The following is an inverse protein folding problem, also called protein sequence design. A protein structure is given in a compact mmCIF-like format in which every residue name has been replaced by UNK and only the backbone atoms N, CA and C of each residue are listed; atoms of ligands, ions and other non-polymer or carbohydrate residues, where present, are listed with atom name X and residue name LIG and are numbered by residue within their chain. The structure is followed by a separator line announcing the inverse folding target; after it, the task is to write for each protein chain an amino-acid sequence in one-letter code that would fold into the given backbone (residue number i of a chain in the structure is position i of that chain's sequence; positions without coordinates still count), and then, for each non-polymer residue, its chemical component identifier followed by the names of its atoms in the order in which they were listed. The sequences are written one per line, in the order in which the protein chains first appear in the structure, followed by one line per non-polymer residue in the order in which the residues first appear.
data_IF_398543665838
#
_entry.id   IF_398543665838
#
_cell.length_a   1.000
_cell.length_b   1.000
_cell.length_c   1.000
_cell.angle_alpha   90.00
_cell.angle_beta   90.00
_cell.angle_gamma   90.00
#
_symmetry.space_group_name_H-M   'P 1'
#
loop_
_entity.id
_entity.type
_entity.pdbx_description
1 polymer ?
2 non-polymer ?
3 non-polymer ?
4 non-polymer ?
5 water ?
#
# COMPACT_ATOMS: atom_id res chain seq x y z
C UNK A 2 6.59 -24.30 -0.95
N UNK A 3 7.57 -23.37 -1.05
CA UNK A 3 7.18 -21.90 -0.98
C UNK A 3 6.35 -21.64 0.30
N UNK A 4 6.92 -22.04 1.44
CA UNK A 4 6.25 -21.95 2.76
C UNK A 4 6.69 -20.67 3.49
N UNK A 5 5.73 -19.89 3.99
CA UNK A 5 6.06 -18.65 4.65
C UNK A 5 6.86 -18.83 5.94
N UNK A 6 7.71 -17.84 6.24
CA UNK A 6 8.53 -17.83 7.47
C UNK A 6 8.23 -16.48 8.14
N UNK A 7 8.61 -16.33 9.41
CA UNK A 7 8.37 -15.07 10.09
C UNK A 7 9.11 -13.91 9.43
N UNK A 8 10.32 -14.18 8.89
CA UNK A 8 11.16 -13.19 8.22
C UNK A 8 10.47 -12.62 6.98
N UNK A 9 9.44 -13.33 6.51
CA UNK A 9 8.70 -12.83 5.31
C UNK A 9 7.78 -11.68 5.66
N UNK A 10 7.48 -11.52 6.96
CA UNK A 10 6.70 -10.37 7.44
C UNK A 10 5.39 -10.26 6.70
N UNK A 11 4.75 -11.41 6.49
CA UNK A 11 3.43 -11.38 5.85
C UNK A 11 2.35 -11.00 6.88
N UNK A 12 1.52 -9.98 6.53
CA UNK A 12 0.49 -9.56 7.43
C UNK A 12 -0.82 -9.42 6.63
N UNK A 13 -1.89 -9.37 7.42
CA UNK A 13 -3.26 -9.31 6.82
C UNK A 13 -4.16 -8.47 7.71
N UNK A 14 -5.11 -7.75 7.06
CA UNK A 14 -6.06 -7.00 7.84
C UNK A 14 -7.17 -7.91 8.37
N UNK A 15 -7.70 -7.65 9.55
CA UNK A 15 -8.82 -8.44 10.06
C UNK A 15 -9.96 -8.40 9.03
N UNK A 16 -10.09 -7.26 8.35
CA UNK A 16 -11.21 -7.08 7.42
C UNK A 16 -11.09 -7.82 6.08
N UNK A 17 -9.92 -8.45 5.86
CA UNK A 17 -9.64 -9.11 4.59
C UNK A 17 -10.26 -10.51 4.66
N UNK A 18 -9.64 -11.43 5.41
CA UNK A 18 -10.21 -12.76 5.60
C UNK A 18 -11.57 -12.71 6.34
N UNK A 19 -11.82 -11.61 7.09
CA UNK A 19 -13.08 -11.45 7.78
C UNK A 19 -14.20 -10.83 6.94
N UNK A 20 -13.90 -10.51 5.67
CA UNK A 20 -14.95 -9.87 4.79
C UNK A 20 -16.10 -10.85 4.60
N UNK A 21 -17.30 -10.41 4.94
CA UNK A 21 -18.48 -11.27 4.86
C UNK A 21 -19.09 -11.42 3.46
N UNK A 22 -18.60 -10.72 2.46
CA UNK A 22 -19.09 -10.92 1.07
C UNK A 22 -20.22 -10.02 0.64
N UNK A 23 -20.51 -9.00 1.45
CA UNK A 23 -21.53 -8.03 0.98
C UNK A 23 -20.94 -7.13 -0.08
N UNK A 24 -21.70 -6.90 -1.15
CA UNK A 24 -21.24 -6.04 -2.20
C UNK A 24 -22.44 -5.07 -2.55
N UNK A 25 -22.27 -4.15 -3.52
CA UNK A 25 -23.40 -3.20 -3.82
C UNK A 25 -24.72 -3.89 -4.26
N UNK A 26 -24.61 -5.15 -4.69
CA UNK A 26 -25.76 -5.86 -5.17
C UNK A 26 -26.02 -7.14 -4.45
N UNK A 27 -25.39 -7.36 -3.31
CA UNK A 27 -25.56 -8.66 -2.68
C UNK A 27 -25.34 -8.68 -1.18
N UNK A 28 -26.08 -9.57 -0.54
CA UNK A 28 -26.01 -9.79 0.90
C UNK A 28 -24.79 -10.67 1.24
N UNK A 29 -24.52 -10.76 2.54
CA UNK A 29 -23.35 -11.51 3.01
C UNK A 29 -23.45 -12.96 2.57
N UNK A 30 -22.31 -13.54 2.20
CA UNK A 30 -22.25 -14.98 1.86
C UNK A 30 -21.52 -15.79 2.94
N UNK A 31 -20.92 -15.09 3.90
CA UNK A 31 -20.21 -15.76 5.01
C UNK A 31 -20.59 -15.11 6.34
N UNK A 32 -20.56 -15.94 7.39
CA UNK A 32 -20.79 -15.41 8.77
C UNK A 32 -19.58 -14.56 9.21
N UNK A 33 -19.82 -13.67 10.15
CA UNK A 33 -18.71 -12.84 10.69
C UNK A 33 -17.69 -13.78 11.38
N UNK A 34 -16.43 -13.37 11.33
CA UNK A 34 -15.37 -14.13 12.02
C UNK A 34 -15.00 -13.39 13.32
N UNK A 35 -14.75 -14.17 14.35
CA UNK A 35 -14.25 -13.56 15.58
C UNK A 35 -12.78 -13.29 15.26
N UNK A 36 -12.27 -12.08 15.55
CA UNK A 36 -10.86 -11.76 15.32
C UNK A 36 -9.90 -12.81 15.95
N UNK A 37 -10.32 -13.39 17.08
CA UNK A 37 -9.50 -14.41 17.74
C UNK A 37 -9.26 -15.60 16.77
N UNK A 38 -10.33 -16.04 16.09
CA UNK A 38 -10.23 -17.14 15.14
C UNK A 38 -9.35 -16.73 13.95
N UNK A 39 -9.52 -15.50 13.45
CA UNK A 39 -8.71 -15.08 12.32
C UNK A 39 -7.22 -15.06 12.67
N UNK A 40 -6.89 -14.55 13.88
CA UNK A 40 -5.49 -14.51 14.28
C UNK A 40 -4.92 -15.94 14.35
N UNK A 41 -5.70 -16.87 14.94
CA UNK A 41 -5.27 -18.28 15.02
C UNK A 41 -5.07 -18.89 13.61
N UNK A 42 -6.05 -18.69 12.70
CA UNK A 42 -5.91 -19.27 11.35
C UNK A 42 -4.81 -18.66 10.53
N UNK A 43 -4.64 -17.34 10.60
CA UNK A 43 -3.58 -16.69 9.88
C UNK A 43 -2.21 -17.16 10.37
N UNK A 44 -2.08 -17.27 11.71
CA UNK A 44 -0.80 -17.73 12.26
C UNK A 44 -0.53 -19.15 11.77
N UNK A 45 -1.56 -20.00 11.71
CA UNK A 45 -1.34 -21.39 11.23
C UNK A 45 -0.86 -21.39 9.76
N UNK A 46 -1.35 -20.44 8.95
CA UNK A 46 -0.89 -20.35 7.54
C UNK A 46 0.53 -19.83 7.38
N UNK A 47 1.08 -19.19 8.42
CA UNK A 47 2.43 -18.70 8.31
C UNK A 47 2.49 -17.16 8.30
N UNK A 48 1.32 -16.51 8.47
CA UNK A 48 1.40 -15.06 8.54
C UNK A 48 2.15 -14.68 9.82
N UNK A 49 2.73 -13.49 9.83
CA UNK A 49 3.46 -13.00 11.01
C UNK A 49 2.73 -11.88 11.75
N UNK A 50 1.75 -11.23 11.11
CA UNK A 50 1.08 -10.14 11.80
C UNK A 50 -0.31 -9.86 11.23
N UNK A 51 -1.04 -9.03 11.96
CA UNK A 51 -2.41 -8.70 11.60
C UNK A 51 -2.60 -7.20 11.85
N UNK A 52 -3.52 -6.59 11.08
CA UNK A 52 -3.77 -5.16 11.26
C UNK A 52 -5.28 -4.97 11.45
N UNK A 53 -5.67 -3.75 11.89
CA UNK A 53 -7.10 -3.55 12.15
C UNK A 53 -7.53 -2.11 12.01
N UNK A 54 -8.83 -1.96 11.72
CA UNK A 54 -9.49 -0.64 11.92
C UNK A 54 -10.04 -0.72 13.34
N UNK A 55 -10.24 0.44 13.99
CA UNK A 55 -10.85 0.49 15.31
C UNK A 55 -12.13 -0.36 15.35
N UNK A 56 -12.99 -0.13 14.36
CA UNK A 56 -14.28 -0.81 14.35
C UNK A 56 -14.29 -2.31 13.95
N UNK A 57 -13.15 -2.87 13.52
CA UNK A 57 -13.02 -4.30 13.22
C UNK A 57 -12.77 -5.03 14.54
N UNK A 58 -12.01 -4.37 15.42
CA UNK A 58 -11.61 -4.96 16.69
C UNK A 58 -12.63 -4.74 17.80
N UNK A 59 -13.21 -3.52 17.86
CA UNK A 59 -14.21 -3.21 18.88
C UNK A 59 -15.46 -2.70 18.15
N UNK A 60 -16.59 -3.42 18.23
CA UNK A 60 -17.81 -2.98 17.52
C UNK A 60 -18.12 -1.50 17.83
N UNK A 61 -18.44 -0.71 16.79
CA UNK A 61 -18.82 0.69 16.93
C UNK A 61 -19.91 0.83 18.05
N UNK A 62 -19.73 1.84 18.92
CA UNK A 62 -20.67 2.09 20.01
C UNK A 62 -20.53 1.17 21.22
N UNK A 63 -19.37 0.53 21.33
CA UNK A 63 -19.10 -0.34 22.47
C UNK A 63 -18.90 0.47 23.78
N UNK A 64 -19.32 -0.13 24.88
CA UNK A 64 -19.11 0.42 26.23
C UNK A 64 -17.65 0.14 26.58
N UNK A 65 -17.17 0.81 27.61
CA UNK A 65 -15.79 0.67 27.97
C UNK A 65 -15.51 -0.74 28.42
N UNK A 66 -16.46 -1.36 29.09
CA UNK A 66 -16.23 -2.74 29.53
C UNK A 66 -16.12 -3.71 28.30
N UNK A 67 -16.98 -3.46 27.32
CA UNK A 67 -16.97 -4.32 26.12
C UNK A 67 -15.66 -4.09 25.35
N UNK A 68 -15.25 -2.82 25.28
CA UNK A 68 -14.01 -2.46 24.61
C UNK A 68 -12.87 -3.23 25.28
N UNK A 69 -12.79 -3.17 26.59
CA UNK A 69 -11.69 -3.85 27.28
C UNK A 69 -11.73 -5.35 27.05
N UNK A 70 -12.91 -5.93 27.03
CA UNK A 70 -13.04 -7.35 26.79
C UNK A 70 -12.58 -7.77 25.37
N UNK A 71 -13.02 -6.99 24.37
CA UNK A 71 -12.61 -7.29 23.00
C UNK A 71 -11.08 -7.22 22.88
N UNK A 72 -10.48 -6.20 23.50
CA UNK A 72 -9.02 -6.04 23.40
C UNK A 72 -8.32 -7.20 24.15
N UNK A 73 -8.87 -7.53 25.31
CA UNK A 73 -8.28 -8.61 26.11
C UNK A 73 -8.22 -9.90 25.33
N UNK A 74 -9.34 -10.28 24.70
CA UNK A 74 -9.33 -11.52 23.93
C UNK A 74 -8.39 -11.46 22.75
N UNK A 75 -8.34 -10.31 22.08
CA UNK A 75 -7.46 -10.15 20.94
C UNK A 75 -5.97 -10.26 21.39
N UNK A 76 -5.64 -9.61 22.49
CA UNK A 76 -4.28 -9.65 23.05
C UNK A 76 -3.91 -11.10 23.39
N UNK A 77 -4.86 -11.87 23.93
CA UNK A 77 -4.63 -13.29 24.26
C UNK A 77 -4.33 -14.07 23.00
N UNK A 78 -5.06 -13.79 21.92
CA UNK A 78 -4.78 -14.52 20.67
C UNK A 78 -3.40 -14.18 20.11
N UNK A 79 -2.97 -12.90 20.19
CA UNK A 79 -1.67 -12.49 19.72
C UNK A 79 -0.63 -13.27 20.56
N UNK A 80 -0.85 -13.27 21.86
CA UNK A 80 0.11 -13.95 22.78
C UNK A 80 0.18 -15.47 22.52
N UNK A 81 -0.97 -16.10 22.22
CA UNK A 81 -1.04 -17.55 21.96
C UNK A 81 -0.29 -17.95 20.67
N UNK A 82 -0.23 -17.02 19.73
CA UNK A 82 0.28 -17.31 18.40
C UNK A 82 1.62 -16.71 18.07
N UNK A 83 2.01 -15.65 18.78
CA UNK A 83 3.23 -14.97 18.43
C UNK A 83 3.00 -13.89 17.34
N UNK A 84 1.73 -13.64 17.01
CA UNK A 84 1.45 -12.66 15.97
C UNK A 84 1.66 -11.19 16.43
N UNK A 85 2.12 -10.37 15.49
CA UNK A 85 2.44 -8.94 15.71
C UNK A 85 1.29 -8.09 15.13
N UNK A 86 1.24 -6.83 15.54
CA UNK A 86 0.28 -5.84 15.04
C UNK A 86 1.14 -4.63 14.59
N UNK A 87 1.63 -4.64 13.35
CA UNK A 87 2.56 -3.60 12.88
C UNK A 87 1.86 -2.31 12.46
N UNK A 88 0.55 -2.41 12.20
CA UNK A 88 -0.13 -1.23 11.64
C UNK A 88 -1.60 -1.26 12.06
N UNK A 89 -2.21 -0.05 12.20
CA UNK A 89 -3.66 0.04 12.51
C UNK A 89 -4.15 1.28 11.74
N UNK A 90 -5.44 1.40 11.73
CA UNK A 90 -6.04 2.49 11.00
C UNK A 90 -7.46 2.71 11.60
N UNK A 91 -8.08 3.83 11.17
CA UNK A 91 -9.40 4.20 11.69
C UNK A 91 -10.47 3.96 10.61
N UNK A 92 -11.65 3.49 11.02
CA UNK A 92 -12.75 3.38 10.04
C UNK A 92 -13.42 4.78 10.01
N UNK A 93 -13.11 5.52 8.93
CA UNK A 93 -13.78 6.86 8.74
C UNK A 93 -14.63 6.78 7.44
N UNK A 94 -15.22 5.60 7.19
CA UNK A 94 -16.00 5.47 5.96
C UNK A 94 -17.34 4.73 6.10
N UNK A 95 -17.47 3.81 7.04
CA UNK A 95 -18.69 2.99 7.12
C UNK A 95 -19.91 3.72 7.67
N UNK A 96 -19.75 4.36 8.82
CA UNK A 96 -20.90 5.01 9.44
C UNK A 96 -21.47 6.12 8.56
N UNK A 97 -22.81 6.22 8.51
CA UNK A 97 -23.39 7.27 7.67
C UNK A 97 -22.94 8.71 8.00
N UNK A 98 -22.50 8.96 9.23
CA UNK A 98 -22.04 10.31 9.56
C UNK A 98 -20.87 10.73 8.64
N UNK A 99 -20.11 9.77 8.06
CA UNK A 99 -18.98 10.09 7.23
C UNK A 99 -19.33 10.09 5.76
N UNK A 100 -20.64 10.22 5.46
CA UNK A 100 -21.06 10.19 4.08
C UNK A 100 -20.42 11.24 3.16
N UNK A 101 -20.00 12.38 3.73
CA UNK A 101 -19.29 13.39 2.93
C UNK A 101 -17.82 13.53 3.33
N UNK A 102 -17.33 12.53 4.08
CA UNK A 102 -15.93 12.56 4.51
C UNK A 102 -15.80 12.56 6.01
N UNK A 103 -14.54 12.34 6.44
CA UNK A 103 -14.19 12.44 7.85
C UNK A 103 -13.42 13.79 7.93
N UNK A 104 -12.11 13.79 7.70
CA UNK A 104 -11.32 15.03 7.81
C UNK A 104 -11.71 16.17 6.90
N UNK A 105 -12.30 15.83 5.75
CA UNK A 105 -12.70 16.90 4.80
C UNK A 105 -14.27 16.95 4.65
N UNK A 106 -15.01 16.45 5.60
CA UNK A 106 -16.48 16.60 5.58
C UNK A 106 -16.81 18.09 5.51
N UNK A 107 -17.84 18.48 4.75
CA UNK A 107 -18.20 19.89 4.76
C UNK A 107 -18.64 20.29 6.18
N UNK A 108 -19.30 19.40 6.92
CA UNK A 108 -19.77 19.72 8.28
C UNK A 108 -18.56 19.74 9.24
N UNK A 109 -18.30 20.90 9.85
CA UNK A 109 -17.14 21.02 10.74
C UNK A 109 -17.21 20.08 11.96
N UNK A 110 -18.40 19.86 12.53
CA UNK A 110 -18.58 18.98 13.70
C UNK A 110 -18.16 17.55 13.35
N UNK A 111 -18.38 17.15 12.09
CA UNK A 111 -17.99 15.80 11.64
C UNK A 111 -16.45 15.70 11.54
N UNK A 112 -15.81 16.76 11.04
CA UNK A 112 -14.33 16.78 10.92
C UNK A 112 -13.74 16.63 12.34
N UNK A 113 -14.30 17.36 13.33
CA UNK A 113 -13.77 17.28 14.70
C UNK A 113 -13.94 15.88 15.24
N UNK A 114 -15.11 15.30 14.98
CA UNK A 114 -15.40 13.94 15.45
C UNK A 114 -14.43 12.94 14.79
N UNK A 115 -14.16 13.09 13.50
CA UNK A 115 -13.23 12.17 12.79
C UNK A 115 -11.86 12.21 13.49
N UNK A 116 -11.41 13.41 13.82
CA UNK A 116 -10.08 13.51 14.48
C UNK A 116 -10.16 12.82 15.86
N UNK A 117 -11.23 13.06 16.65
CA UNK A 117 -11.28 12.45 18.00
C UNK A 117 -11.31 10.92 17.88
N UNK A 118 -12.02 10.39 16.88
CA UNK A 118 -12.12 8.92 16.71
C UNK A 118 -10.75 8.35 16.32
N UNK A 119 -10.06 9.06 15.44
CA UNK A 119 -8.68 8.67 15.03
C UNK A 119 -7.73 8.70 16.23
N UNK A 120 -7.77 9.78 17.02
CA UNK A 120 -6.84 9.90 18.14
C UNK A 120 -7.00 8.78 19.17
N UNK A 121 -8.24 8.41 19.46
CA UNK A 121 -8.52 7.35 20.40
C UNK A 121 -7.86 6.05 19.92
N UNK A 122 -7.94 5.78 18.61
CA UNK A 122 -7.39 4.54 18.08
C UNK A 122 -5.87 4.56 17.93
N UNK A 123 -5.27 5.74 17.75
CA UNK A 123 -3.82 5.84 17.70
C UNK A 123 -3.33 5.37 19.06
N UNK A 124 -3.94 5.84 20.16
CA UNK A 124 -3.52 5.37 21.50
C UNK A 124 -3.58 3.83 21.58
N UNK A 125 -4.65 3.22 21.05
CA UNK A 125 -4.78 1.78 21.10
C UNK A 125 -3.74 1.11 20.21
N UNK A 126 -3.52 1.67 19.02
CA UNK A 126 -2.53 1.11 18.11
C UNK A 126 -1.15 1.05 18.76
N UNK A 127 -0.75 2.15 19.40
CA UNK A 127 0.55 2.23 20.07
C UNK A 127 0.58 1.15 21.18
N UNK A 128 -0.49 1.02 21.96
CA UNK A 128 -0.55 0.00 23.03
C UNK A 128 -0.36 -1.42 22.48
N UNK A 129 -0.87 -1.67 21.25
CA UNK A 129 -0.71 -3.00 20.63
C UNK A 129 0.58 -3.17 19.87
N UNK A 130 1.42 -2.13 19.84
CA UNK A 130 2.72 -2.13 19.24
C UNK A 130 2.87 -1.72 17.79
N UNK A 131 1.82 -1.10 17.24
CA UNK A 131 1.92 -0.67 15.86
C UNK A 131 2.95 0.41 15.62
N UNK A 132 3.68 0.31 14.51
CA UNK A 132 4.69 1.30 14.15
C UNK A 132 4.16 2.27 13.07
N UNK A 133 3.07 1.86 12.37
CA UNK A 133 2.54 2.66 11.29
C UNK A 133 1.05 2.80 11.50
N UNK A 134 0.57 4.01 11.22
CA UNK A 134 -0.89 4.25 11.37
C UNK A 134 -1.35 4.72 10.00
N UNK A 135 -2.23 3.92 9.34
CA UNK A 135 -2.65 4.26 7.96
C UNK A 135 -3.90 5.17 7.98
N UNK A 136 -3.89 6.09 7.05
CA UNK A 136 -5.07 6.95 6.83
C UNK A 136 -5.50 6.66 5.37
N UNK A 137 -6.74 6.20 5.21
CA UNK A 137 -7.31 5.95 3.87
C UNK A 137 -8.58 6.84 3.83
N UNK A 138 -8.50 7.95 3.09
CA UNK A 138 -9.64 8.90 3.09
C UNK A 138 -10.66 8.55 2.03
N UNK A 139 -11.21 7.36 2.20
CA UNK A 139 -12.12 6.85 1.15
C UNK A 139 -13.36 7.70 0.90
N UNK A 140 -13.78 8.46 1.93
CA UNK A 140 -15.00 9.33 1.77
C UNK A 140 -14.62 10.78 1.43
N UNK A 141 -13.33 11.08 1.28
CA UNK A 141 -12.91 12.45 0.99
C UNK A 141 -12.98 12.64 -0.49
N UNK A 142 -13.93 13.46 -0.94
CA UNK A 142 -14.00 13.60 -2.37
C UNK A 142 -15.41 14.09 -2.77
N UNK A 143 -15.86 13.73 -3.98
CA UNK A 143 -17.18 14.28 -4.41
C UNK A 143 -17.71 13.49 -5.60
N UNK A 144 -19.02 13.64 -5.86
CA UNK A 144 -19.62 13.12 -7.10
C UNK A 144 -19.96 14.25 -8.07
N UNK A 145 -19.96 15.51 -7.58
CA UNK A 145 -20.32 16.70 -8.42
C UNK A 145 -19.39 17.87 -8.12
N UNK A 146 -19.27 18.79 -9.08
CA UNK A 146 -18.27 19.83 -9.01
C UNK A 146 -18.48 20.87 -7.90
N UNK A 147 -19.71 21.22 -7.61
CA UNK A 147 -19.93 22.30 -6.66
C UNK A 147 -19.89 21.87 -5.19
N UNK A 148 -19.89 20.55 -4.96
CA UNK A 148 -19.98 20.00 -3.64
C UNK A 148 -18.75 20.15 -2.75
N UNK A 149 -17.60 20.33 -3.40
CA UNK A 149 -16.37 20.35 -2.62
C UNK A 149 -15.41 21.30 -3.32
N UNK A 150 -14.99 22.35 -2.60
CA UNK A 150 -13.95 23.22 -3.10
C UNK A 150 -12.66 22.48 -2.68
N UNK A 151 -11.89 22.05 -3.69
CA UNK A 151 -10.73 21.20 -3.39
C UNK A 151 -9.61 21.91 -2.61
N UNK A 152 -9.30 23.18 -2.96
CA UNK A 152 -8.29 23.91 -2.14
C UNK A 152 -8.77 23.98 -0.67
N UNK A 153 -10.04 24.30 -0.38
CA UNK A 153 -10.49 24.29 1.02
C UNK A 153 -10.41 22.90 1.62
N UNK A 154 -10.73 21.87 0.86
CA UNK A 154 -10.66 20.51 1.42
C UNK A 154 -9.19 20.13 1.76
N UNK A 155 -8.28 20.50 0.86
CA UNK A 155 -6.81 20.22 1.12
C UNK A 155 -6.38 21.03 2.38
N UNK A 156 -6.91 22.25 2.57
CA UNK A 156 -6.56 22.99 3.80
C UNK A 156 -7.05 22.18 5.02
N UNK A 157 -8.29 21.67 4.96
CA UNK A 157 -8.83 20.90 6.08
C UNK A 157 -8.04 19.57 6.26
N UNK A 158 -7.63 18.97 5.15
CA UNK A 158 -6.87 17.71 5.24
C UNK A 158 -5.47 17.99 5.87
N UNK A 159 -4.83 19.06 5.46
CA UNK A 159 -3.53 19.43 6.07
C UNK A 159 -3.74 19.74 7.54
N UNK A 160 -4.81 20.48 7.86
CA UNK A 160 -5.06 20.80 9.25
C UNK A 160 -5.18 19.54 10.11
N UNK A 161 -5.95 18.56 9.64
CA UNK A 161 -6.16 17.33 10.38
C UNK A 161 -4.83 16.56 10.56
N UNK A 162 -4.09 16.36 9.46
CA UNK A 162 -2.78 15.65 9.56
C UNK A 162 -1.82 16.38 10.47
N UNK A 163 -1.82 17.72 10.42
CA UNK A 163 -0.92 18.49 11.31
C UNK A 163 -1.33 18.27 12.77
N UNK A 164 -2.62 18.33 13.10
CA UNK A 164 -3.08 18.08 14.45
C UNK A 164 -2.68 16.66 14.91
N UNK A 165 -2.77 15.67 14.02
CA UNK A 165 -2.41 14.30 14.39
C UNK A 165 -0.91 14.21 14.66
N UNK A 166 -0.11 14.91 13.87
CA UNK A 166 1.36 14.97 14.01
C UNK A 166 1.66 15.63 15.37
N UNK A 167 0.94 16.70 15.68
CA UNK A 167 1.15 17.39 16.96
C UNK A 167 0.78 16.45 18.12
N UNK A 168 -0.28 15.65 17.98
CA UNK A 168 -0.70 14.73 19.01
C UNK A 168 0.37 13.65 19.21
N UNK A 169 0.83 12.99 18.14
CA UNK A 169 1.82 11.90 18.40
C UNK A 169 3.12 12.42 19.00
N UNK A 170 3.49 13.64 18.58
CA UNK A 170 4.73 14.28 19.07
C UNK A 170 4.54 14.60 20.58
N UNK A 171 3.37 15.15 20.93
CA UNK A 171 3.07 15.50 22.33
C UNK A 171 3.08 14.25 23.28
N UNK A 172 2.72 13.06 22.77
CA UNK A 172 2.69 11.85 23.60
C UNK A 172 4.05 11.11 23.60
N UNK A 173 4.99 11.54 22.77
CA UNK A 173 6.30 10.88 22.64
C UNK A 173 6.17 9.53 21.91
N UNK A 174 5.09 9.36 21.14
CA UNK A 174 4.93 8.09 20.41
C UNK A 174 5.92 7.99 19.27
N UNK A 175 6.37 6.78 18.89
CA UNK A 175 7.28 6.63 17.73
C UNK A 175 6.55 6.31 16.38
N UNK A 176 5.26 6.12 16.49
CA UNK A 176 4.41 5.76 15.35
C UNK A 176 4.45 6.84 14.28
N UNK A 177 4.42 6.39 13.03
CA UNK A 177 4.45 7.30 11.85
C UNK A 177 3.17 7.05 11.03
N UNK A 178 2.79 8.01 10.20
CA UNK A 178 1.54 7.86 9.43
C UNK A 178 1.86 7.44 8.02
N UNK A 179 0.92 6.77 7.36
CA UNK A 179 1.11 6.40 5.95
C UNK A 179 -0.25 6.65 5.28
N UNK A 180 -0.28 7.54 4.31
CA UNK A 180 -1.53 7.90 3.62
C UNK A 180 -1.69 6.96 2.42
N UNK A 181 -2.90 6.37 2.34
CA UNK A 181 -3.14 5.39 1.26
C UNK A 181 -4.01 6.04 0.18
N UNK A 182 -3.43 6.30 -0.99
CA UNK A 182 -4.22 6.91 -2.11
C UNK A 182 -5.19 5.89 -2.71
N UNK A 183 -6.26 6.39 -3.32
CA UNK A 183 -7.25 5.60 -4.08
C UNK A 183 -7.87 6.63 -5.01
N UNK A 184 -8.06 6.33 -6.28
CA UNK A 184 -8.55 7.40 -7.19
C UNK A 184 -10.04 7.63 -7.13
N UNK A 185 -10.82 6.59 -6.85
CA UNK A 185 -12.29 6.72 -6.79
C UNK A 185 -12.81 5.47 -6.08
N UNK A 186 -14.09 5.49 -5.70
CA UNK A 186 -14.81 4.38 -5.09
C UNK A 186 -14.46 4.26 -3.62
N UNK A 187 -15.31 4.77 -2.71
CA UNK A 187 -16.72 5.05 -2.89
C UNK A 187 -17.10 6.40 -3.40
N UNK A 188 -16.20 7.38 -3.32
CA UNK A 188 -16.61 8.70 -3.91
C UNK A 188 -16.33 8.69 -5.42
N UNK A 189 -17.06 9.54 -6.17
CA UNK A 189 -16.84 9.59 -7.61
C UNK A 189 -15.40 9.87 -7.97
N UNK A 190 -14.80 10.83 -7.25
CA UNK A 190 -13.36 11.09 -7.33
C UNK A 190 -12.90 11.30 -5.90
N UNK A 191 -11.78 10.67 -5.51
CA UNK A 191 -11.28 10.79 -4.14
C UNK A 191 -10.07 11.77 -4.15
N UNK A 192 -9.92 12.56 -3.08
CA UNK A 192 -8.82 13.53 -2.99
C UNK A 192 -7.50 12.72 -2.78
N UNK A 193 -6.36 13.25 -3.23
CA UNK A 193 -5.06 12.54 -3.20
C UNK A 193 -5.26 11.16 -3.88
N UNK A 194 -5.58 11.19 -5.17
CA UNK A 194 -5.97 9.96 -5.86
C UNK A 194 -4.88 8.96 -6.21
N UNK A 195 -3.59 9.37 -6.15
CA UNK A 195 -2.51 8.50 -6.53
C UNK A 195 -1.34 8.68 -5.58
N UNK A 196 -0.36 7.78 -5.66
CA UNK A 196 0.86 7.93 -4.85
C UNK A 196 1.50 9.33 -5.10
N UNK A 197 1.51 9.86 -6.33
CA UNK A 197 2.13 11.16 -6.60
C UNK A 197 1.42 12.26 -5.81
N UNK A 198 0.08 12.27 -5.86
CA UNK A 198 -0.64 13.34 -5.16
C UNK A 198 -0.42 13.30 -3.67
N UNK A 199 -0.34 12.09 -3.13
CA UNK A 199 -0.13 11.92 -1.68
C UNK A 199 1.32 12.40 -1.35
N UNK A 200 2.32 11.99 -2.16
CA UNK A 200 3.72 12.44 -1.86
C UNK A 200 3.78 13.97 -1.89
N UNK A 201 3.11 14.59 -2.88
CA UNK A 201 3.24 16.03 -3.04
C UNK A 201 2.57 16.65 -1.81
N UNK A 202 1.40 16.18 -1.40
CA UNK A 202 0.70 16.74 -0.26
C UNK A 202 1.54 16.67 1.04
N UNK A 203 2.22 15.54 1.28
CA UNK A 203 2.99 15.37 2.55
C UNK A 203 4.02 16.48 2.70
N UNK A 204 4.61 16.92 1.59
CA UNK A 204 5.67 17.95 1.61
C UNK A 204 5.18 19.34 2.03
N UNK A 205 3.86 19.49 2.15
CA UNK A 205 3.27 20.72 2.68
C UNK A 205 2.81 20.60 4.14
N UNK A 206 2.98 19.45 4.79
CA UNK A 206 2.56 19.24 6.16
C UNK A 206 3.64 19.90 7.09
N UNK A 207 3.25 20.21 8.32
CA UNK A 207 4.19 20.88 9.26
C UNK A 207 5.39 19.98 9.62
N UNK A 208 5.17 18.66 9.79
CA UNK A 208 6.28 17.73 10.18
C UNK A 208 6.29 16.60 9.12
N UNK A 209 6.70 16.90 7.89
CA UNK A 209 6.63 15.89 6.77
C UNK A 209 7.32 14.58 7.09
N UNK A 210 8.30 14.64 7.99
CA UNK A 210 9.05 13.43 8.32
C UNK A 210 8.20 12.34 9.00
N UNK A 211 7.05 12.74 9.55
CA UNK A 211 6.16 11.81 10.27
C UNK A 211 5.21 11.11 9.25
N UNK A 212 5.26 11.49 7.98
CA UNK A 212 4.29 10.89 7.03
C UNK A 212 4.95 10.30 5.81
N UNK A 213 4.35 9.17 5.38
CA UNK A 213 4.80 8.50 4.18
C UNK A 213 3.56 7.99 3.43
N UNK A 214 3.77 7.07 2.50
CA UNK A 214 2.62 6.52 1.79
C UNK A 214 2.40 5.04 2.07
N UNK A 215 1.15 4.58 1.89
CA UNK A 215 0.78 3.13 1.98
C UNK A 215 0.09 2.83 0.59
N UNK A 216 0.86 2.66 -0.47
CA UNK A 216 0.23 2.46 -1.81
C UNK A 216 -0.38 1.06 -1.88
N UNK A 217 -1.43 0.93 -2.68
CA UNK A 217 -2.07 -0.39 -2.81
C UNK A 217 -2.10 -0.74 -4.30
N UNK A 218 -1.69 -1.99 -4.60
CA UNK A 218 -1.56 -2.41 -5.98
C UNK A 218 -2.79 -2.00 -6.81
N UNK A 219 -3.95 -2.48 -6.37
CA UNK A 219 -5.20 -2.29 -7.14
C UNK A 219 -5.59 -0.84 -7.27
N UNK A 220 -5.20 -0.04 -6.27
CA UNK A 220 -5.59 1.40 -6.34
C UNK A 220 -4.91 2.10 -7.46
N UNK A 221 -3.57 1.97 -7.58
CA UNK A 221 -2.93 2.67 -8.66
C UNK A 221 -3.45 2.08 -9.98
N UNK A 222 -3.69 0.75 -9.99
CA UNK A 222 -4.14 0.12 -11.25
C UNK A 222 -5.54 0.59 -11.68
N UNK A 223 -6.35 1.00 -10.73
CA UNK A 223 -7.72 1.57 -11.06
C UNK A 223 -7.57 2.89 -11.84
N UNK A 224 -6.40 3.53 -11.83
CA UNK A 224 -6.16 4.74 -12.63
C UNK A 224 -5.35 4.32 -13.88
N UNK A 225 -5.17 3.02 -14.07
CA UNK A 225 -4.40 2.53 -15.22
C UNK A 225 -2.87 2.88 -15.09
N UNK A 226 -2.43 3.27 -13.86
CA UNK A 226 -1.03 3.59 -13.65
C UNK A 226 -0.19 2.31 -13.42
N UNK A 227 1.12 2.48 -13.55
CA UNK A 227 2.06 1.37 -13.39
C UNK A 227 2.44 1.36 -11.88
N UNK A 228 2.05 0.26 -11.20
CA UNK A 228 2.25 0.18 -9.76
C UNK A 228 3.75 0.13 -9.38
N UNK A 229 4.55 -0.74 -10.01
CA UNK A 229 5.99 -0.74 -9.67
C UNK A 229 6.62 0.64 -9.92
N UNK A 230 6.17 1.41 -10.94
CA UNK A 230 6.77 2.75 -11.16
C UNK A 230 6.45 3.65 -9.94
N UNK A 231 5.21 3.62 -9.49
CA UNK A 231 4.79 4.45 -8.37
C UNK A 231 5.55 4.04 -7.12
N UNK A 232 5.74 2.74 -6.94
CA UNK A 232 6.48 2.32 -5.76
C UNK A 232 7.93 2.82 -5.89
N UNK A 233 8.51 2.76 -7.10
CA UNK A 233 9.88 3.26 -7.31
C UNK A 233 9.94 4.76 -6.91
N UNK A 234 8.94 5.54 -7.33
CA UNK A 234 9.00 6.95 -6.94
C UNK A 234 8.87 7.12 -5.41
N UNK A 235 8.02 6.33 -4.74
CA UNK A 235 7.89 6.39 -3.27
C UNK A 235 9.24 6.03 -2.62
N UNK A 236 9.89 5.00 -3.16
CA UNK A 236 11.19 4.59 -2.62
C UNK A 236 12.20 5.69 -2.84
N UNK A 237 12.17 6.31 -4.01
CA UNK A 237 13.10 7.38 -4.37
C UNK A 237 12.95 8.51 -3.36
N UNK A 238 11.71 8.76 -2.92
CA UNK A 238 11.41 9.85 -1.97
C UNK A 238 11.75 9.41 -0.53
N UNK A 239 12.02 8.14 -0.29
CA UNK A 239 12.22 7.63 1.07
C UNK A 239 10.92 7.55 1.84
N UNK A 240 9.80 7.35 1.13
CA UNK A 240 8.51 7.40 1.79
C UNK A 240 7.64 6.15 1.72
N UNK A 241 8.24 5.01 1.37
CA UNK A 241 7.44 3.78 1.33
C UNK A 241 7.36 3.19 2.75
N UNK A 242 6.44 3.68 3.57
CA UNK A 242 6.35 3.26 4.97
C UNK A 242 5.61 1.93 5.14
N UNK A 243 4.82 1.56 4.14
CA UNK A 243 4.00 0.35 4.26
C UNK A 243 3.45 0.12 2.85
N UNK A 244 2.90 -1.08 2.62
CA UNK A 244 2.35 -1.36 1.29
C UNK A 244 1.24 -2.34 1.41
N UNK A 245 0.25 -2.21 0.50
CA UNK A 245 -0.91 -3.10 0.50
C UNK A 245 -0.85 -3.90 -0.79
N UNK A 246 -0.76 -5.22 -0.62
CA UNK A 246 -0.62 -6.13 -1.77
C UNK A 246 -1.91 -6.87 -2.10
N UNK A 247 -2.24 -6.90 -3.39
CA UNK A 247 -3.48 -7.59 -3.86
C UNK A 247 -3.42 -7.60 -5.41
N UNK A 248 -4.52 -7.97 -6.06
CA UNK A 248 -4.57 -7.99 -7.52
C UNK A 248 -5.84 -7.23 -8.00
N UNK A 249 -5.71 -6.83 -9.25
CA UNK A 249 -6.76 -6.05 -9.89
C UNK A 249 -6.63 -6.29 -11.36
N UNK A 250 -7.79 -6.45 -12.01
CA UNK A 250 -7.83 -6.63 -13.45
C UNK A 250 -8.25 -5.31 -14.16
N UNK A 251 -7.31 -4.37 -14.23
CA UNK A 251 -7.49 -3.11 -14.94
C UNK A 251 -8.39 -2.06 -14.31
N UNK A 252 -8.90 -1.21 -15.20
CA UNK A 252 -9.70 -0.07 -14.77
C UNK A 252 -11.16 -0.43 -14.61
N UNK A 253 -11.56 -0.59 -13.37
CA UNK A 253 -12.91 -0.96 -13.06
C UNK A 253 -12.98 -0.85 -11.56
N UNK A 254 -14.08 -1.27 -10.97
CA UNK A 254 -14.24 -1.26 -9.54
C UNK A 254 -13.05 -1.99 -8.84
N UNK A 255 -12.82 -1.63 -7.58
CA UNK A 255 -11.71 -2.19 -6.75
C UNK A 255 -12.05 -3.68 -6.48
N UNK A 256 -11.29 -4.59 -7.11
CA UNK A 256 -11.59 -6.02 -6.96
C UNK A 256 -10.99 -6.67 -5.72
N UNK A 257 -9.84 -6.17 -5.28
CA UNK A 257 -9.12 -6.74 -4.11
C UNK A 257 -8.90 -8.30 -4.27
N UNK A 258 -8.43 -8.73 -5.44
CA UNK A 258 -8.19 -10.15 -5.64
C UNK A 258 -6.98 -10.51 -4.80
N UNK A 259 -6.77 -11.80 -4.62
CA UNK A 259 -5.53 -12.15 -3.89
C UNK A 259 -4.26 -11.76 -4.66
N UNK A 260 -3.16 -11.49 -3.92
CA UNK A 260 -1.94 -11.07 -4.56
C UNK A 260 -1.44 -12.13 -5.55
N UNK A 261 -1.05 -11.69 -6.74
CA UNK A 261 -0.58 -12.63 -7.77
C UNK A 261 -1.66 -12.69 -8.85
N UNK A 262 -2.92 -12.64 -8.42
CA UNK A 262 -4.03 -12.58 -9.40
C UNK A 262 -4.01 -11.13 -10.00
N UNK A 263 -4.80 -10.93 -11.02
CA UNK A 263 -4.78 -9.65 -11.70
C UNK A 263 -3.60 -9.61 -12.61
N UNK A 264 -2.83 -8.52 -12.51
CA UNK A 264 -1.73 -8.32 -13.40
C UNK A 264 -0.50 -9.06 -12.87
N UNK A 265 -0.31 -10.30 -13.35
CA UNK A 265 0.80 -11.15 -12.87
C UNK A 265 2.17 -10.57 -13.19
N UNK A 266 2.42 -10.06 -14.41
CA UNK A 266 3.73 -9.46 -14.72
C UNK A 266 4.03 -8.24 -13.83
N UNK A 267 3.02 -7.40 -13.56
CA UNK A 267 3.30 -6.27 -12.64
C UNK A 267 3.61 -6.79 -11.24
N UNK A 268 2.99 -7.89 -10.81
CA UNK A 268 3.30 -8.47 -9.48
C UNK A 268 4.78 -8.91 -9.47
N UNK A 269 5.24 -9.54 -10.55
CA UNK A 269 6.64 -9.96 -10.69
C UNK A 269 7.59 -8.75 -10.57
N UNK A 270 7.33 -7.69 -11.32
CA UNK A 270 8.25 -6.53 -11.28
C UNK A 270 8.13 -5.82 -9.93
N UNK A 271 6.97 -5.87 -9.30
CA UNK A 271 6.82 -5.25 -7.96
C UNK A 271 7.72 -6.01 -6.95
N UNK A 272 7.61 -7.34 -6.93
CA UNK A 272 8.38 -8.11 -5.92
C UNK A 272 9.88 -7.92 -6.23
N UNK A 273 10.25 -7.93 -7.52
CA UNK A 273 11.65 -7.69 -7.93
C UNK A 273 12.14 -6.35 -7.31
N UNK A 274 11.34 -5.29 -7.45
CA UNK A 274 11.72 -3.98 -6.92
C UNK A 274 11.76 -3.97 -5.39
N UNK A 275 10.75 -4.50 -4.70
CA UNK A 275 10.74 -4.48 -3.22
C UNK A 275 12.01 -5.17 -2.70
N UNK A 276 12.31 -6.33 -3.28
CA UNK A 276 13.44 -7.12 -2.80
C UNK A 276 14.76 -6.45 -3.16
N UNK A 277 14.89 -5.98 -4.39
CA UNK A 277 16.15 -5.36 -4.79
C UNK A 277 16.40 -4.09 -3.96
N UNK A 278 15.34 -3.35 -3.66
CA UNK A 278 15.48 -2.06 -2.94
C UNK A 278 15.66 -2.30 -1.45
N UNK A 279 15.43 -3.53 -1.01
CA UNK A 279 15.54 -3.86 0.41
C UNK A 279 14.40 -3.28 1.28
N UNK A 280 13.21 -3.16 0.72
CA UNK A 280 12.09 -2.72 1.53
C UNK A 280 12.00 -3.67 2.75
N UNK A 281 11.92 -3.07 3.95
CA UNK A 281 11.93 -3.80 5.21
C UNK A 281 10.63 -3.72 6.07
N UNK A 282 9.55 -3.15 5.49
CA UNK A 282 8.29 -3.09 6.23
C UNK A 282 7.46 -4.39 5.99
N UNK A 283 6.27 -4.39 6.54
CA UNK A 283 5.39 -5.55 6.38
C UNK A 283 5.00 -5.77 4.89
N UNK A 284 4.79 -7.03 4.50
CA UNK A 284 4.26 -7.35 3.20
C UNK A 284 2.78 -7.66 3.53
N UNK A 285 1.95 -6.61 3.52
CA UNK A 285 0.60 -6.69 4.02
C UNK A 285 -0.35 -6.92 2.84
N UNK A 286 -1.29 -7.85 3.02
CA UNK A 286 -2.30 -8.16 2.00
C UNK A 286 -3.60 -7.47 2.39
N UNK A 287 -4.07 -6.61 1.49
CA UNK A 287 -5.37 -5.99 1.71
C UNK A 287 -6.22 -6.53 0.55
N UNK A 288 -6.84 -7.68 0.78
CA UNK A 288 -7.56 -8.36 -0.31
C UNK A 288 -8.85 -8.87 0.27
N UNK A 289 -9.75 -9.36 -0.61
CA UNK A 289 -11.02 -9.93 -0.16
C UNK A 289 -11.19 -11.29 -0.85
N UNK A 290 -11.28 -12.37 -0.08
CA UNK A 290 -11.56 -13.65 -0.71
C UNK A 290 -12.92 -13.47 -1.40
N UNK A 291 -13.00 -13.90 -2.68
CA UNK A 291 -14.27 -13.68 -3.39
C UNK A 291 -15.49 -14.19 -2.67
N UNK A 292 -16.64 -13.52 -2.85
CA UNK A 292 -17.80 -13.92 -2.12
C UNK A 292 -18.38 -15.31 -2.52
N UNK A 293 -17.85 -15.86 -3.63
CA UNK A 293 -18.18 -17.23 -4.06
C UNK A 293 -17.66 -18.28 -3.07
N UNK A 294 -16.66 -17.88 -2.28
CA UNK A 294 -15.99 -18.82 -1.40
C UNK A 294 -16.64 -19.02 -0.05
N UNK A 295 -16.43 -20.23 0.55
CA UNK A 295 -16.84 -20.45 1.95
C UNK A 295 -15.57 -20.28 2.83
N UNK A 296 -15.66 -20.57 4.14
CA UNK A 296 -14.46 -20.40 5.00
C UNK A 296 -13.23 -21.15 4.54
N UNK A 297 -13.41 -22.37 4.04
CA UNK A 297 -12.22 -23.06 3.52
C UNK A 297 -11.52 -22.31 2.34
N UNK A 298 -12.32 -21.73 1.43
CA UNK A 298 -11.82 -20.93 0.32
C UNK A 298 -11.14 -19.60 0.80
N UNK A 299 -11.64 -19.01 1.92
CA UNK A 299 -11.00 -17.83 2.51
C UNK A 299 -9.54 -18.14 2.86
N UNK A 300 -9.34 -19.26 3.57
CA UNK A 300 -7.97 -19.59 4.00
C UNK A 300 -7.12 -20.02 2.80
N UNK A 301 -7.73 -20.69 1.80
CA UNK A 301 -6.96 -21.03 0.60
C UNK A 301 -6.50 -19.73 -0.12
N UNK A 302 -7.41 -18.74 -0.18
CA UNK A 302 -7.08 -17.50 -0.84
C UNK A 302 -5.96 -16.74 -0.08
N UNK A 303 -6.07 -16.70 1.25
CA UNK A 303 -5.02 -16.06 2.05
C UNK A 303 -3.67 -16.77 1.84
N UNK A 304 -3.69 -18.12 1.86
CA UNK A 304 -2.43 -18.83 1.64
C UNK A 304 -1.84 -18.53 0.27
N UNK A 305 -2.71 -18.40 -0.75
CA UNK A 305 -2.26 -18.12 -2.09
C UNK A 305 -1.55 -16.76 -2.23
N UNK A 306 -1.99 -15.79 -1.41
CA UNK A 306 -1.30 -14.49 -1.43
C UNK A 306 0.22 -14.65 -1.11
N UNK A 307 0.46 -15.41 -0.04
CA UNK A 307 1.85 -15.61 0.43
C UNK A 307 2.64 -16.48 -0.52
N UNK A 308 2.00 -17.55 -1.00
CA UNK A 308 2.64 -18.44 -1.97
C UNK A 308 3.09 -17.70 -3.21
N UNK A 309 2.17 -16.87 -3.74
CA UNK A 309 2.52 -16.12 -4.93
C UNK A 309 3.67 -15.14 -4.73
N UNK A 310 3.66 -14.47 -3.59
CA UNK A 310 4.77 -13.55 -3.29
C UNK A 310 6.09 -14.35 -3.29
N UNK A 311 6.06 -15.53 -2.63
CA UNK A 311 7.29 -16.35 -2.55
C UNK A 311 7.76 -16.92 -3.89
N UNK A 312 6.81 -17.32 -4.76
CA UNK A 312 7.23 -17.83 -6.06
C UNK A 312 7.85 -16.65 -6.84
N UNK A 313 7.18 -15.48 -6.85
CA UNK A 313 7.69 -14.34 -7.57
C UNK A 313 9.07 -13.87 -7.04
N UNK A 314 9.24 -13.94 -5.73
CA UNK A 314 10.56 -13.60 -5.11
C UNK A 314 11.67 -14.51 -5.65
N UNK A 315 11.36 -15.81 -5.70
CA UNK A 315 12.35 -16.75 -6.26
C UNK A 315 12.70 -16.42 -7.72
N UNK A 316 11.66 -16.24 -8.56
CA UNK A 316 11.90 -16.02 -9.97
C UNK A 316 12.60 -14.67 -10.26
N UNK A 317 12.23 -13.62 -9.52
CA UNK A 317 12.90 -12.33 -9.75
C UNK A 317 14.37 -12.43 -9.29
N UNK A 318 14.62 -13.11 -8.17
CA UNK A 318 16.01 -13.28 -7.69
C UNK A 318 16.81 -14.08 -8.73
N UNK A 319 16.21 -15.17 -9.26
CA UNK A 319 16.88 -15.93 -10.28
C UNK A 319 17.18 -15.09 -11.52
N UNK A 320 16.23 -14.22 -11.92
CA UNK A 320 16.43 -13.33 -13.02
C UNK A 320 17.65 -12.39 -12.81
N UNK A 321 17.68 -11.71 -11.65
CA UNK A 321 18.76 -10.72 -11.44
C UNK A 321 20.15 -11.39 -11.30
N UNK A 322 20.14 -12.65 -10.82
CA UNK A 322 21.40 -13.37 -10.58
C UNK A 322 21.92 -14.11 -11.82
N UNK A 323 21.10 -14.25 -12.85
CA UNK A 323 21.48 -14.99 -14.04
C UNK A 323 22.52 -14.22 -14.84
N UNK A 324 23.73 -14.78 -15.06
CA UNK A 324 24.74 -14.05 -15.82
C UNK A 324 24.27 -13.61 -17.22
N UNK A 325 23.38 -14.39 -17.84
CA UNK A 325 22.90 -14.06 -19.18
C UNK A 325 22.00 -12.79 -19.10
N UNK A 326 21.26 -12.65 -17.98
CA UNK A 326 20.41 -11.49 -17.75
C UNK A 326 21.35 -10.31 -17.43
N UNK A 327 22.39 -10.54 -16.61
CA UNK A 327 23.29 -9.44 -16.31
C UNK A 327 23.96 -8.93 -17.60
N UNK A 328 24.30 -9.81 -18.54
CA UNK A 328 24.87 -9.41 -19.80
C UNK A 328 23.81 -8.61 -20.63
N UNK A 329 22.57 -9.07 -20.58
CA UNK A 329 21.52 -8.39 -21.34
C UNK A 329 21.28 -7.00 -20.78
N UNK A 330 21.35 -6.87 -19.46
CA UNK A 330 21.16 -5.54 -18.82
C UNK A 330 22.24 -4.60 -19.32
N UNK A 331 23.48 -5.10 -19.44
CA UNK A 331 24.53 -4.25 -19.97
C UNK A 331 24.28 -3.93 -21.47
N UNK A 332 23.81 -4.91 -22.23
CA UNK A 332 23.52 -4.73 -23.64
C UNK A 332 22.44 -3.62 -23.86
N UNK A 333 21.55 -3.50 -22.88
CA UNK A 333 20.44 -2.50 -22.93
C UNK A 333 20.85 -1.18 -22.24
N UNK A 334 22.10 -1.12 -21.77
CA UNK A 334 22.63 0.11 -21.13
C UNK A 334 21.96 0.47 -19.79
N UNK A 335 21.47 -0.52 -19.03
CA UNK A 335 20.93 -0.18 -17.70
C UNK A 335 22.09 0.31 -16.79
N UNK A 336 23.31 -0.15 -17.05
CA UNK A 336 24.46 0.33 -16.26
C UNK A 336 24.69 1.84 -16.54
N UNK A 337 24.56 2.27 -17.80
CA UNK A 337 24.78 3.68 -18.16
C UNK A 337 23.63 4.57 -17.61
N UNK A 338 22.42 3.98 -17.47
CA UNK A 338 21.31 4.77 -16.87
C UNK A 338 21.67 5.19 -15.43
N UNK A 339 22.44 4.34 -14.72
CA UNK A 339 22.82 4.58 -13.34
C UNK A 339 24.03 5.51 -13.16
N UNK A 340 24.65 5.94 -14.26
CA UNK A 340 25.81 6.85 -14.21
C UNK A 340 25.39 8.28 -14.43
N UNK A 341 25.97 9.21 -13.67
CA UNK A 341 25.55 10.60 -13.81
C UNK A 341 25.70 11.11 -15.26
N UNK A 342 24.74 11.93 -15.72
CA UNK A 342 24.80 12.49 -17.04
C UNK A 342 25.95 13.49 -17.24
N UNK A 343 26.22 14.27 -16.20
CA UNK A 343 27.21 15.32 -16.34
C UNK A 343 27.87 15.64 -15.00
N UNK A 344 28.57 14.66 -14.44
CA UNK A 344 29.27 14.87 -13.16
C UNK A 344 30.42 15.89 -13.40
N UNK A 345 30.81 16.06 -14.67
CA UNK A 345 31.81 17.05 -15.10
C UNK A 345 31.31 18.51 -14.90
N UNK A 346 30.00 18.68 -14.72
CA UNK A 346 29.42 20.01 -14.47
C UNK A 346 28.84 20.71 -15.68
N UNK A 347 28.05 21.76 -15.40
CA UNK A 347 27.41 22.52 -16.46
C UNK A 347 28.37 23.14 -17.50
N UNK A 348 29.40 23.83 -17.03
CA UNK A 348 30.29 24.48 -17.97
C UNK A 348 31.00 23.46 -18.82
N UNK A 349 31.43 22.33 -18.23
CA UNK A 349 32.11 21.31 -19.00
C UNK A 349 31.13 20.74 -20.09
N UNK A 350 29.89 20.55 -19.69
CA UNK A 350 28.85 20.09 -20.66
C UNK A 350 28.65 21.10 -21.79
N UNK A 351 28.53 22.38 -21.43
CA UNK A 351 28.35 23.43 -22.44
C UNK A 351 29.54 23.50 -23.43
N UNK A 352 30.74 23.17 -22.95
CA UNK A 352 31.94 23.25 -23.82
C UNK A 352 32.29 21.91 -24.48
N UNK A 353 31.51 20.88 -24.19
CA UNK A 353 31.78 19.55 -24.73
C UNK A 353 31.17 19.42 -26.13
N UNK A 354 31.98 19.52 -27.18
CA UNK A 354 31.49 19.42 -28.57
C UNK A 354 30.91 18.04 -28.90
N UNK A 355 31.35 17.01 -28.17
CA UNK A 355 30.82 15.67 -28.39
C UNK A 355 29.37 15.55 -27.92
N UNK A 356 28.90 16.52 -27.13
CA UNK A 356 27.51 16.53 -26.61
C UNK A 356 26.55 17.25 -27.59
N UNK A 357 27.10 17.87 -28.64
CA UNK A 357 26.22 18.64 -29.52
C UNK A 357 26.75 18.82 -30.90
N UNK A 358 27.67 19.77 -31.04
CA UNK A 358 28.24 20.14 -32.31
C UNK A 358 28.77 18.94 -33.07
N UNK A 359 29.37 18.00 -32.36
CA UNK A 359 29.96 16.85 -33.03
C UNK A 359 29.30 15.54 -32.57
N UNK A 360 28.07 15.62 -32.08
CA UNK A 360 27.36 14.40 -31.70
C UNK A 360 26.73 13.80 -32.95
N UNK A 361 27.02 12.51 -33.21
CA UNK A 361 26.50 11.81 -34.39
C UNK A 361 25.14 11.21 -34.00
N UNK A 362 24.05 11.96 -34.22
CA UNK A 362 22.72 11.53 -33.78
C UNK A 362 22.23 10.29 -34.50
N UNK A 363 22.68 10.14 -35.74
CA UNK A 363 22.22 9.02 -36.56
C UNK A 363 22.84 7.72 -36.06
N UNK A 364 24.13 7.79 -35.74
CA UNK A 364 24.79 6.61 -35.19
C UNK A 364 24.17 6.22 -33.87
N UNK A 365 23.88 7.20 -33.00
CA UNK A 365 23.24 6.92 -31.72
C UNK A 365 21.85 6.36 -31.94
N UNK A 366 21.08 6.96 -32.86
CA UNK A 366 19.71 6.51 -33.13
C UNK A 366 19.66 5.06 -33.64
N UNK A 367 20.72 4.64 -34.36
CA UNK A 367 20.71 3.31 -34.96
C UNK A 367 20.94 2.18 -33.97
N UNK A 368 21.48 2.51 -32.79
CA UNK A 368 21.79 1.51 -31.81
C UNK A 368 20.49 0.94 -31.22
N UNK A 369 20.21 -0.35 -31.39
CA UNK A 369 19.02 -0.88 -30.76
C UNK A 369 19.12 -0.91 -29.25
N UNK A 370 18.00 -0.86 -28.53
CA UNK A 370 18.04 -0.91 -27.06
C UNK A 370 18.10 -2.35 -26.53
N UNK A 371 17.78 -3.33 -27.41
CA UNK A 371 17.77 -4.75 -27.03
C UNK A 371 16.81 -5.06 -25.83
N UNK A 372 15.74 -4.25 -25.70
CA UNK A 372 14.81 -4.45 -24.61
C UNK A 372 13.92 -5.74 -24.74
N UNK A 373 13.66 -6.13 -26.01
CA UNK A 373 12.80 -7.30 -26.20
C UNK A 373 13.51 -8.60 -25.75
N UNK A 374 14.81 -8.71 -26.07
CA UNK A 374 15.55 -9.87 -25.64
C UNK A 374 15.60 -9.89 -24.12
N UNK A 375 15.85 -8.73 -23.51
CA UNK A 375 15.87 -8.65 -22.07
C UNK A 375 14.52 -9.07 -21.46
N UNK A 376 13.42 -8.59 -22.08
CA UNK A 376 12.12 -8.91 -21.55
C UNK A 376 11.74 -10.37 -21.74
N UNK A 377 12.21 -11.00 -22.83
CA UNK A 377 11.89 -12.41 -22.98
C UNK A 377 12.73 -13.23 -21.98
N UNK A 378 13.94 -12.76 -21.62
CA UNK A 378 14.65 -13.47 -20.51
C UNK A 378 13.84 -13.32 -19.22
N UNK A 379 13.23 -12.11 -18.98
CA UNK A 379 12.39 -11.94 -17.81
C UNK A 379 11.15 -12.84 -17.84
N UNK A 380 10.51 -12.97 -19.01
CA UNK A 380 9.36 -13.85 -19.13
C UNK A 380 9.77 -15.30 -18.88
N UNK A 381 10.90 -15.72 -19.48
CA UNK A 381 11.36 -17.12 -19.30
C UNK A 381 11.63 -17.41 -17.82
N UNK A 382 12.26 -16.45 -17.12
CA UNK A 382 12.46 -16.67 -15.69
C UNK A 382 11.15 -16.73 -14.88
N UNK A 383 10.20 -15.80 -15.17
CA UNK A 383 8.95 -15.79 -14.45
C UNK A 383 8.22 -17.16 -14.62
N UNK A 384 8.22 -17.70 -15.87
CA UNK A 384 7.50 -18.95 -16.16
C UNK A 384 8.34 -20.20 -15.85
N UNK A 385 9.61 -20.02 -15.48
CA UNK A 385 10.51 -21.18 -15.22
C UNK A 385 10.67 -21.97 -16.55
N UNK A 386 10.91 -21.24 -17.64
CA UNK A 386 11.11 -21.83 -18.99
C UNK A 386 12.58 -21.90 -19.45
X LIG B 1 -5.81 -0.87 1.11
X LIG C 1 -8.63 -1.94 -2.71
X LIG D 1 -19.13 -27.29 -1.41
X LIG D 1 -18.37 -28.19 -2.25
X LIG D 1 -16.99 -27.58 -2.55
X LIG D 1 -16.24 -28.48 -3.40
X LIG D 1 -16.25 -27.40 -1.20
X LIG D 1 -14.92 -26.81 -1.38
X LIG D 1 -17.09 -26.52 -0.27
X LIG D 1 -16.41 -26.36 1.02
X LIG D 1 -18.52 -27.13 -0.11
X LIG D 1 -19.30 -26.29 0.74
X LIG E 1 -9.54 0.69 4.82
X LIG E 1 -10.37 -0.17 3.99
X LIG E 1 -9.99 0.07 2.48
X LIG E 1 -10.81 -0.72 1.55
X LIG E 1 -8.54 -0.39 2.31
X LIG E 1 -8.07 -0.20 0.92
X LIG E 1 -7.69 0.44 3.28
X LIG E 1 -6.33 -0.02 3.17
X LIG E 1 -8.19 0.27 4.73
X LIG E 1 -7.37 1.11 5.52
X LIG F 1 5.40 -8.47 11.01
X LIG G 1 6.43 -6.81 10.32
X LIG H 1 8.15 -4.71 10.00
X LIG I 1 7.35 -2.39 10.78
X LIG J 1 9.14 12.52 -5.07
X LIG K 1 8.64 13.67 -1.98
X LIG L 1 6.96 13.52 0.30
X LIG M 1 8.51 15.44 2.17
X LIG N 1 10.06 14.46 4.51
X LIG O 1 -7.59 11.45 4.86
X LIG P 1 -8.23 9.75 6.65
X LIG Q 1 -8.37 6.99 7.74
X LIG R 1 -5.33 9.02 10.59
X LIG S 1 -10.94 11.18 6.76
X LIG T 1 -19.12 -5.19 -6.43
X LIG U 1 -17.99 -2.88 -6.08
X LIG V 1 11.22 4.19 1.63
X LIG W 1 14.44 -20.53 -15.43
X LIG X 1 15.02 -19.43 -17.22
X LIG Y 1 -13.54 -2.65 5.37
X LIG Z 1 -8.36 -22.29 15.44
X LIG AA 1 -10.74 -21.04 16.28
X LIG BA 1 -6.02 15.93 -4.84
X LIG CA 1 -8.13 11.06 0.52
X LIG DA 1 -6.76 -13.16 -12.60
X LIG EA 1 -15.76 -10.08 23.33
X LIG FA 1 6.88 -2.20 -14.79
X LIG GA 1 14.02 -20.13 -10.60
X LIG HA 1 -5.92 -23.02 13.76
#
# INVERSE_FOLDING_TARGET
MNYQPTPEDRFTFGLWTVGWQGRDPFGDATRRALDPVESVQRLAELGAHGVTFHDDDLIPFGSSDSEREEHVKRFRQALDDTGMKVPMATTNLFTHPVFKDGGFTANDRDVRRYALRKTIRNIDLAVELGAETYVAWGGREGAESGGAKDVRDALDRMKEAFDLLGEYVTSQGYDIRFAIEPKPNEPRGDILLPTVGHALAFIERLERPELYGVNPEVGHEQMAGLNFPHGIAQALWAGKLFHIDLNGQNGIKYDQDLRFGAGDLRAAFWLVDLLESAGYSGPRHFDFKPPRTEDFDGVWASAAGCMRNYLILKERAAAFRADPEVQEALRASRLDELARPTAADGLQALLDDRSAFEEFDVDAAAARGMAFERLDQLAMDHLLGARG
CA CA
CA CA
LXC C5 O5 C1 O1 C2 O2 C3 O3 C4 O4
LXC C5 O5 C1 O1 C2 O2 C3 O3 C4 O4
IOD I
IOD I
IOD I
IOD I
IOD I
IOD I
IOD I
IOD I
IOD I
IOD I
IOD I
IOD I
IOD I
IOD I
IOD I
IOD I
IOD I
IOD I
IOD I
IOD I
IOD I
IOD I
IOD I
IOD I
IOD I
IOD I
IOD I
IOD I
IOD I
#
